data_IF_885550157886
#
_entry.id   IF_885550157886
#
_cell.length_a   1.000
_cell.length_b   1.000
_cell.length_c   1.000
_cell.angle_alpha   90.00
_cell.angle_beta   90.00
_cell.angle_gamma   90.00
#
_symmetry.space_group_name_H-M   'P 1'
#
loop_
_entity.id
_entity.type
_entity.pdbx_description
1 polymer ?
#
# COMPACT_ATOMS: atom_id res chain seq x y z
N UNK A 1 -13.71 8.38 -30.93
CA UNK A 1 -13.03 8.56 -29.85
C UNK A 1 -11.62 8.88 -29.52
N UNK A 2 -11.00 9.84 -29.49
CA UNK A 2 -9.78 9.67 -29.63
C UNK A 2 -9.18 9.56 -28.15
N UNK A 3 -8.49 8.03 -28.12
CA UNK A 3 -7.77 7.75 -26.74
C UNK A 3 -7.44 8.66 -26.09
N UNK A 4 -6.40 9.23 -26.81
CA UNK A 4 -5.89 10.26 -25.60
C UNK A 4 -6.86 11.26 -25.18
N UNK A 5 -7.42 11.20 -25.14
CA UNK A 5 -8.77 12.68 -24.42
C UNK A 5 -9.29 11.59 -23.52
N UNK A 6 -8.97 10.75 -22.99
CA UNK A 6 -9.78 9.73 -22.46
C UNK A 6 -9.13 9.54 -21.37
N UNK A 7 -9.71 8.92 -20.04
CA UNK A 7 -8.70 8.43 -18.92
C UNK A 7 -8.63 7.11 -19.03
N UNK A 8 -9.02 6.46 -20.33
CA UNK A 8 -8.40 5.37 -20.57
C UNK A 8 -7.23 5.19 -20.65
N UNK A 9 -6.48 6.40 -20.81
CA UNK A 9 -4.83 6.26 -21.58
C UNK A 9 -4.10 6.25 -20.35
N UNK A 10 -4.78 6.68 -19.26
CA UNK A 10 -3.93 6.80 -17.83
C UNK A 10 -3.90 4.82 -17.61
N UNK A 11 -4.83 4.52 -17.30
CA UNK A 11 -5.30 3.05 -17.09
C UNK A 11 -4.56 2.15 -18.18
N UNK A 12 -4.71 2.34 -19.50
CA UNK A 12 -3.70 1.98 -20.23
C UNK A 12 -2.19 1.74 -20.20
N UNK A 13 -1.81 2.63 -19.72
CA UNK A 13 -0.57 3.47 -19.42
C UNK A 13 0.13 2.26 -17.78
N UNK A 14 -0.88 2.78 -16.76
CA UNK A 14 -0.63 2.20 -15.97
C UNK A 14 -0.57 0.13 -15.47
N UNK A 15 -1.42 -0.08 -17.01
CA UNK A 15 -1.45 -1.55 -17.11
C UNK A 15 -0.43 -1.91 -17.71
N UNK A 16 0.24 -1.23 -19.17
CA UNK A 16 1.12 -1.37 -19.53
C UNK A 16 2.83 -1.91 -18.79
N UNK A 17 2.96 -0.49 -17.87
CA UNK A 17 3.65 -0.24 -17.18
C UNK A 17 3.81 -1.23 -15.78
N UNK A 18 2.87 -1.74 -15.03
CA UNK A 18 2.93 -3.21 -13.99
C UNK A 18 3.37 -4.65 -14.95
N UNK A 19 3.08 -4.53 -16.42
CA UNK A 19 2.77 -5.76 -17.44
C UNK A 19 4.99 -6.24 -17.18
N UNK A 20 5.05 -4.61 -17.85
CA UNK A 20 6.62 -4.73 -18.23
C UNK A 20 7.83 -4.77 -17.02
N UNK A 21 7.26 -4.58 -15.40
CA UNK A 21 7.64 -4.36 -14.58
C UNK A 21 7.72 -5.92 -14.21
N UNK A 22 6.59 -6.43 -14.19
CA UNK A 22 6.76 -8.23 -14.24
C UNK A 22 7.40 -8.89 -14.96
N UNK A 23 7.43 -8.65 -16.18
CA UNK A 23 7.88 -9.02 -17.41
C UNK A 23 9.49 -8.79 -17.46
N UNK A 24 9.80 -7.55 -16.69
CA UNK A 24 11.29 -7.28 -16.19
C UNK A 24 11.65 -8.59 -15.70
N UNK A 25 11.06 -8.57 -14.16
CA UNK A 25 11.44 -8.88 -13.07
C UNK A 25 11.22 -10.87 -13.45
N UNK A 26 10.73 -11.36 -13.65
CA UNK A 26 10.44 -12.63 -14.66
C UNK A 26 11.71 -12.82 -15.34
N UNK A 27 12.33 -11.92 -15.96
CA UNK A 27 13.07 -12.11 -17.12
C UNK A 27 14.18 -11.95 -16.46
N UNK A 28 14.52 -11.23 -15.49
CA UNK A 28 15.60 -11.39 -14.57
C UNK A 28 15.76 -12.56 -13.86
N UNK A 29 14.74 -13.23 -13.48
CA UNK A 29 14.53 -14.67 -12.52
C UNK A 29 14.92 -15.31 -13.61
N UNK A 30 14.48 -15.60 -14.95
CA UNK A 30 14.69 -16.14 -16.13
C UNK A 30 16.69 -16.22 -16.57
N UNK A 31 17.14 -15.64 -16.74
CA UNK A 31 18.52 -14.80 -16.62
C UNK A 31 19.29 -15.44 -15.43
N UNK A 32 18.65 -15.62 -14.19
CA UNK A 32 19.62 -16.64 -13.40
C UNK A 32 18.92 -18.36 -13.37
N UNK A 33 18.25 -18.17 -13.98
CA UNK A 33 17.79 -19.79 -14.34
C UNK A 33 16.74 -20.69 -13.67
N UNK A 34 15.62 -19.04 -13.28
CA UNK A 34 14.08 -20.27 -13.40
C UNK A 34 13.62 -20.34 -14.94
N UNK A 35 13.19 -21.69 -14.60
CA UNK A 35 12.10 -22.38 -15.66
C UNK A 35 11.32 -21.31 -16.62
N UNK A 36 11.28 -21.18 -18.10
CA UNK A 36 10.52 -20.41 -18.70
C UNK A 36 8.95 -21.25 -18.35
N UNK A 37 8.92 -22.35 -18.14
CA UNK A 37 7.14 -22.40 -17.51
C UNK A 37 6.98 -21.84 -16.48
N UNK A 38 7.98 -22.06 -15.62
CA UNK A 38 7.30 -21.49 -14.18
C UNK A 38 7.10 -20.00 -14.31
N UNK A 39 7.68 -19.10 -15.40
CA UNK A 39 7.89 -17.68 -15.57
C UNK A 39 6.54 -17.45 -16.05
N UNK A 40 6.23 -18.37 -16.91
CA UNK A 40 4.67 -18.03 -17.76
C UNK A 40 3.20 -18.66 -17.02
N UNK A 41 3.87 -19.38 -15.91
CA UNK A 41 2.45 -19.59 -14.90
C UNK A 41 2.48 -18.80 -13.94
N UNK A 42 3.50 -18.25 -13.64
CA UNK A 42 3.31 -16.51 -12.56
C UNK A 42 3.07 -15.70 -13.40
N UNK A 43 3.28 -15.32 -14.61
CA UNK A 43 2.91 -14.03 -15.90
C UNK A 43 1.21 -14.70 -15.80
N UNK A 44 0.69 -15.75 -15.94
CA UNK A 44 -0.62 -16.06 -16.28
C UNK A 44 -1.55 -15.51 -14.39
N UNK A 45 -1.11 -16.12 -13.49
CA UNK A 45 -1.32 -15.48 -12.20
C UNK A 45 -1.72 -14.33 -12.22
N UNK A 46 -1.00 -13.63 -12.71
CA UNK A 46 -1.36 -12.24 -12.73
C UNK A 46 -2.38 -11.51 -13.51
N UNK A 47 -2.18 -12.41 -14.84
CA UNK A 47 -3.11 -11.54 -15.54
C UNK A 47 -4.81 -12.68 -15.51
N UNK A 48 -4.38 -13.41 -14.63
CA UNK A 48 -6.33 -14.08 -14.27
C UNK A 48 -6.51 -13.91 -13.36
N UNK A 49 -5.91 -12.90 -12.52
CA UNK A 49 -5.99 -12.37 -10.84
C UNK A 49 -7.10 -11.87 -11.14
N UNK A 50 -8.38 -11.68 -10.38
CA UNK A 50 -9.42 -10.37 -10.36
C UNK A 50 -9.04 -9.58 -9.65
N UNK A 51 -8.04 -9.59 -8.65
CA UNK A 51 -7.60 -8.79 -8.22
C UNK A 51 -6.61 -7.46 -8.92
N UNK A 52 -5.95 -8.18 -9.64
CA UNK A 52 -4.85 -7.84 -10.53
C UNK A 52 -5.99 -6.70 -11.74
N UNK A 53 -6.71 -7.39 -12.45
CA UNK A 53 -8.12 -6.80 -13.41
C UNK A 53 -8.59 -5.41 -12.49
N UNK A 54 -9.19 -5.96 -11.60
CA UNK A 54 -9.86 -4.56 -10.89
C UNK A 54 -8.93 -3.44 -10.61
N UNK A 55 -7.55 -4.24 -9.71
CA UNK A 55 -6.73 -2.79 -9.16
C UNK A 55 -5.65 -2.14 -10.50
N UNK A 56 -5.53 -3.25 -11.31
CA UNK A 56 -4.30 -2.09 -12.37
C UNK A 56 -5.22 -1.21 -13.42
N UNK A 57 -6.88 -1.42 -13.60
CA UNK A 57 -7.68 -0.32 -14.16
C UNK A 57 -8.05 0.80 -13.33
N UNK A 58 -8.15 0.28 -12.07
CA UNK A 58 -8.59 1.86 -11.51
C UNK A 58 -7.72 2.75 -11.52
N UNK A 59 -8.26 3.90 -11.21
CA UNK A 59 -7.18 5.27 -11.37
C UNK A 59 -7.20 6.02 -9.81
N UNK A 60 -6.42 4.93 -9.33
CA UNK A 60 -5.94 5.81 -7.64
C UNK A 60 -4.19 5.83 -7.94
N UNK A 61 -3.57 6.89 -7.05
CA UNK A 61 -2.19 6.87 -6.55
C UNK A 61 -1.70 5.28 -6.17
N UNK A 62 -2.66 4.99 -5.63
CA UNK A 62 -2.10 3.55 -5.10
C UNK A 62 -1.53 2.30 -5.72
N UNK A 63 -2.06 2.74 -7.53
CA UNK A 63 -1.76 2.02 -8.11
C UNK A 63 -0.04 2.37 -9.03
N UNK A 64 0.36 3.26 -8.88
CA UNK A 64 1.49 3.46 -9.16
C UNK A 64 2.69 3.38 -8.18
N UNK A 65 2.26 3.76 -6.96
CA UNK A 65 3.06 3.25 -5.49
C UNK A 65 3.08 1.84 -5.60
N UNK A 66 1.99 1.23 -5.69
CA UNK A 66 3.02 -0.48 -5.56
C UNK A 66 3.09 -1.17 -6.87
N UNK A 67 3.46 -0.14 -8.12
CA UNK A 67 4.06 -0.35 -9.73
C UNK A 67 6.02 -0.07 -8.55
N UNK A 68 5.73 1.23 -8.35
CA UNK A 68 7.29 1.77 -7.82
C UNK A 68 8.25 0.21 -7.18
N UNK A 69 6.85 0.36 -5.53
CA UNK A 69 7.26 -0.79 -4.81
C UNK A 69 7.59 -1.86 -5.20
N UNK A 70 7.16 -2.38 -6.12
CA UNK A 70 7.30 -3.50 -6.73
C UNK A 70 8.72 -3.36 -7.36
N UNK A 71 9.13 -2.50 -8.44
CA UNK A 71 10.44 -2.34 -8.84
C UNK A 71 11.25 -2.31 -7.34
N UNK A 72 10.78 -1.37 -6.41
CA UNK A 72 12.07 -1.73 -5.56
C UNK A 72 12.23 -3.22 -4.80
N UNK A 73 11.47 -3.86 -4.82
CA UNK A 73 11.29 -5.34 -4.33
C UNK A 73 12.71 -6.05 -5.76
N UNK A 74 12.02 -5.74 -6.81
CA UNK A 74 12.74 -6.37 -7.82
C UNK A 74 14.28 -5.88 -7.96
N UNK A 75 14.39 -4.61 -7.28
CA UNK A 75 16.02 -3.74 -7.44
C UNK A 75 16.58 -4.65 -6.00
N UNK A 76 15.80 -4.86 -4.96
CA UNK A 76 16.46 -5.92 -3.52
C UNK A 76 16.48 -7.33 -4.43
N UNK A 77 15.98 -7.66 -5.03
CA UNK A 77 15.61 -9.10 -5.83
C UNK A 77 17.10 -8.93 -6.47
N UNK A 78 18.14 -7.95 -7.29
CA UNK A 78 18.85 -7.87 -8.22
C UNK A 78 19.91 -7.65 -7.37
N UNK A 79 19.82 -7.02 -5.77
CA UNK A 79 21.16 -6.70 -5.04
C UNK A 79 21.14 -8.30 -4.40
N UNK A 80 20.66 -8.76 -4.14
CA UNK A 80 20.52 -10.19 -3.50
C UNK A 80 21.03 -11.49 -4.62
N UNK A 81 20.53 -11.57 -5.74
CA UNK A 81 20.91 -12.53 -6.97
C UNK A 81 22.32 -11.90 -6.57
N UNK A 82 23.14 -10.88 -7.05
CA UNK A 82 24.14 -10.39 -7.18
C UNK A 82 25.07 -10.37 -6.16
N UNK A 83 24.41 -10.67 -4.96
CA UNK A 83 25.48 -10.81 -3.89
C UNK A 83 26.00 -8.97 -3.61
N UNK A 84 24.99 -8.29 -3.79
CA UNK A 84 25.72 -6.91 -3.87
C UNK A 84 26.35 -5.97 -5.10
N UNK A 85 27.24 -7.11 -6.16
CA UNK A 85 27.83 -6.65 -6.95
C UNK A 85 27.00 -5.94 -7.69
N UNK A 86 25.61 -5.89 -7.62
CA UNK A 86 25.05 -4.84 -8.78
C UNK A 86 24.94 -3.44 -8.55
N UNK A 87 25.20 -3.37 -6.73
CA UNK A 87 25.21 -1.78 -6.25
C UNK A 87 26.42 -1.01 -7.05
N UNK A 88 27.71 -2.03 -7.24
CA UNK A 88 28.53 -1.02 -8.18
C UNK A 88 28.88 -1.43 -9.38
N UNK A 89 27.23 -1.29 -10.37
CA UNK A 89 27.31 -1.23 -11.82
C UNK A 89 26.80 0.51 -11.66
N UNK A 90 27.66 1.06 -12.76
CA UNK A 90 27.00 2.46 -12.80
C UNK A 90 25.63 2.73 -13.51
N UNK A 91 25.13 3.48 -12.87
CA UNK A 91 23.40 3.97 -12.09
C UNK A 91 22.26 3.21 -11.38
N UNK A 92 23.70 1.79 -10.89
CA UNK A 92 22.32 0.62 -9.80
C UNK A 92 21.92 1.48 -9.10
N UNK A 93 22.80 2.93 -8.32
CA UNK A 93 22.55 3.63 -6.73
C UNK A 93 21.62 4.32 -7.65
N UNK A 94 21.95 5.53 -8.77
CA UNK A 94 21.05 5.71 -9.14
C UNK A 94 19.20 5.44 -9.44
N UNK A 95 19.14 4.03 -9.74
CA UNK A 95 17.97 3.54 -10.37
C UNK A 95 17.54 3.25 -8.14
N UNK A 96 18.07 2.75 -7.60
CA UNK A 96 17.85 2.72 -6.71
C UNK A 96 17.14 4.12 -6.05
N UNK A 97 17.61 5.59 -6.08
CA UNK A 97 17.45 6.70 -5.72
C UNK A 97 16.12 7.38 -5.93
N UNK A 98 16.16 6.77 -7.77
CA UNK A 98 14.91 7.35 -8.54
C UNK A 98 13.75 6.82 -8.06
N UNK A 99 13.98 5.36 -8.32
CA UNK A 99 12.48 4.48 -7.41
C UNK A 99 12.49 5.06 -5.99
N UNK A 100 13.52 4.98 -5.29
CA UNK A 100 12.97 5.88 -3.59
C UNK A 100 12.04 6.50 -3.80
N UNK A 101 12.60 7.65 -4.72
CA UNK A 101 12.10 8.77 -4.54
C UNK A 101 10.47 8.99 -5.27
N UNK A 102 9.92 8.74 -6.43
CA UNK A 102 8.55 7.87 -6.70
C UNK A 102 7.74 7.54 -6.21
N UNK A 103 8.61 6.09 -5.01
CA UNK A 103 7.52 5.11 -4.18
C UNK A 103 7.28 6.30 -3.07
N UNK A 104 8.02 7.38 -2.50
CA UNK A 104 7.97 7.97 -1.87
C UNK A 104 6.96 9.46 -1.92
N UNK A 105 6.65 9.86 -3.16
CA UNK A 105 6.17 11.10 -3.84
C UNK A 105 4.36 10.54 -3.97
N UNK A 106 3.79 9.25 -4.49
CA UNK A 106 2.80 9.16 -4.38
C UNK A 106 2.07 8.58 -3.07
N UNK A 107 2.63 7.96 -1.97
CA UNK A 107 2.42 7.72 -0.80
C UNK A 107 3.52 8.28 0.30
N UNK A 108 2.91 9.12 1.03
CA UNK A 108 3.93 9.66 2.26
C UNK A 108 4.03 8.31 3.24
N UNK A 109 3.27 6.91 3.37
CA UNK A 109 3.62 5.89 3.55
C UNK A 109 4.94 4.96 3.16
N UNK A 110 4.88 5.46 1.64
CA UNK A 110 6.17 5.47 0.79
C UNK A 110 7.69 5.39 1.72
N UNK A 111 7.46 6.88 2.29
CA UNK A 111 8.94 7.35 3.16
C UNK A 111 9.28 6.69 3.83
N UNK A 112 8.46 5.91 4.79
CA UNK A 112 9.00 5.04 6.03
C UNK A 112 9.02 3.44 5.25
N UNK A 113 8.74 3.38 4.30
CA UNK A 113 9.19 1.91 3.25
C UNK A 113 10.55 2.16 3.13
N UNK A 114 10.85 3.09 2.40
CA UNK A 114 12.06 3.47 1.73
C UNK A 114 13.26 3.40 2.34
N UNK A 115 13.33 4.10 3.74
CA UNK A 115 14.07 4.63 4.60
C UNK A 115 14.06 3.51 5.15
N UNK A 116 13.50 2.35 5.67
CA UNK A 116 13.77 1.21 5.98
C UNK A 116 14.33 0.70 5.62
N UNK A 117 14.12 -0.19 3.97
CA UNK A 117 14.38 -1.01 3.27
C UNK A 117 16.20 -0.15 2.87
N UNK A 118 16.34 1.01 2.47
CA UNK A 118 17.35 1.26 2.60
C UNK A 118 18.50 1.12 3.74
N UNK A 119 17.74 1.08 4.91
CA UNK A 119 18.27 1.03 6.22
C UNK A 119 18.97 -0.14 6.08
N UNK A 120 18.31 -1.28 5.86
CA UNK A 120 18.00 -2.68 6.05
C UNK A 120 18.95 -3.24 5.25
N UNK A 121 19.21 -2.62 3.70
CA UNK A 121 20.34 -2.94 2.47
C UNK A 121 21.56 -2.46 2.99
N UNK A 122 21.31 -1.32 4.00
CA UNK A 122 23.09 -0.76 4.38
C UNK A 122 23.63 -1.89 5.28
N UNK A 123 22.70 -2.17 6.64
CA UNK A 123 22.85 -2.96 7.15
C UNK A 123 23.69 -4.07 6.60
N UNK A 124 22.86 -4.76 5.64
CA UNK A 124 23.50 -6.29 4.69
C UNK A 124 24.64 -6.09 3.96
N UNK A 125 25.11 -5.00 3.37
CA UNK A 125 25.99 -4.94 2.37
C UNK A 125 26.78 -3.29 2.45
N UNK A 126 27.42 -3.55 3.99
CA UNK A 126 27.90 -2.33 4.37
C UNK A 126 29.21 -1.81 3.22
N UNK A 127 29.62 -2.98 2.60
CA UNK A 127 30.57 -2.85 1.74
C UNK A 127 30.24 -1.97 0.40
N UNK A 128 28.97 -1.65 0.41
CA UNK A 128 28.18 -0.95 -0.68
C UNK A 128 27.45 0.96 -0.45
N UNK A 129 28.47 0.82 0.95
CA UNK A 129 27.57 2.31 1.63
C UNK A 129 27.83 3.58 0.93
N UNK A 130 28.94 3.66 0.52
CA UNK A 130 28.99 5.14 -0.45
C UNK A 130 27.82 5.30 -1.21
N UNK A 131 27.42 3.81 -1.98
CA UNK A 131 26.36 3.93 -2.92
C UNK A 131 25.70 3.84 -2.63
N UNK A 132 24.68 3.56 -1.36
CA UNK A 132 23.49 3.13 -1.03
C UNK A 132 23.42 4.49 -0.17
N UNK A 133 24.47 5.22 0.63
CA UNK A 133 24.55 6.79 0.83
C UNK A 133 24.28 7.66 -0.28
N UNK A 134 24.75 7.40 -1.49
CA UNK A 134 24.39 8.16 -2.60
C UNK A 134 22.92 7.87 -3.04
N UNK A 135 22.69 6.95 -3.43
CA UNK A 135 20.78 6.62 -3.14
C UNK A 135 20.39 6.99 -2.30
N UNK A 136 20.52 7.42 -1.09
CA UNK A 136 19.83 7.94 -0.31
C UNK A 136 19.91 9.46 -0.28
N UNK A 137 20.96 9.97 -0.51
CA UNK A 137 21.03 11.39 -0.72
C UNK A 137 20.18 11.83 -2.27
N UNK A 138 20.42 11.05 -3.22
CA UNK A 138 19.30 11.61 -4.09
C UNK A 138 17.79 11.24 -3.66
N UNK A 139 17.27 10.45 -2.82
CA UNK A 139 16.34 9.92 -2.28
C UNK A 139 15.69 11.25 -1.58
N UNK A 140 16.54 11.84 -0.93
CA UNK A 140 16.26 12.82 -0.09
C UNK A 140 15.86 14.48 -0.55
N UNK A 141 17.38 14.64 -1.52
CA UNK A 141 16.88 15.62 -2.54
C UNK A 141 15.72 15.89 -3.58
N UNK A 142 15.99 14.51 -3.84
CA UNK A 142 15.01 14.21 -5.54
C UNK A 142 13.18 14.44 -4.14
N UNK A 143 13.36 14.19 -3.04
CA UNK A 143 11.94 13.88 -2.67
C UNK A 143 11.29 15.52 -2.19
N UNK A 144 12.61 16.07 -1.55
CA UNK A 144 12.66 17.54 -1.22
C UNK A 144 12.45 18.51 -2.13
N UNK A 145 13.10 18.20 -3.45
CA UNK A 145 12.81 19.08 -4.11
C UNK A 145 11.32 19.25 -4.94
N UNK A 146 10.77 18.23 -5.27
CA UNK A 146 9.89 17.81 -5.67
C UNK A 146 8.54 18.05 -4.71
N UNK A 147 8.67 17.53 -4.01
CA UNK A 147 7.68 18.53 -2.68
C UNK A 147 7.64 19.20 -2.21
N UNK A 148 8.72 20.26 -2.11
CA UNK A 148 9.01 21.75 -2.13
C UNK A 148 8.90 22.20 -3.14
N UNK A 149 9.96 23.05 -3.51
CA UNK A 149 9.89 24.23 -4.75
C UNK A 149 9.37 23.99 -5.92
N UNK A 150 9.11 22.53 -6.42
CA UNK A 150 8.61 22.08 -8.12
C UNK A 150 6.55 22.35 -7.30
N UNK A 151 6.21 21.66 -6.58
CA UNK A 151 5.36 21.75 -5.80
C UNK A 151 4.58 23.24 -5.48
N UNK A 152 5.43 24.15 -4.76
CA UNK A 152 5.36 25.57 -4.57
C UNK A 152 5.49 26.06 -5.87
N UNK A 153 6.35 25.97 -6.93
CA UNK A 153 6.11 26.40 -8.10
C UNK A 153 4.52 26.18 -9.13
N UNK A 154 4.55 25.20 -9.37
CA UNK A 154 3.10 24.56 -9.72
C UNK A 154 1.38 24.94 -9.07
N UNK A 155 1.19 25.53 -7.87
CA UNK A 155 0.64 26.01 -6.92
C UNK A 155 -0.19 24.88 -6.12
N UNK A 156 0.43 23.88 -6.18
CA UNK A 156 -0.27 22.83 -5.66
C UNK A 156 -0.56 22.73 -4.36
N UNK A 157 -2.29 22.99 -4.03
CA UNK A 157 -2.64 23.15 -2.35
C UNK A 157 -2.53 22.05 -1.89
N UNK A 158 -1.56 21.94 -0.89
CA UNK A 158 -1.69 20.96 0.41
C UNK A 158 -3.21 20.63 0.82
N UNK A 159 -3.77 20.10 1.01
CA UNK A 159 -4.80 19.63 1.57
C UNK A 159 -3.97 19.34 3.31
N UNK A 160 -4.58 20.36 4.41
CA UNK A 160 -4.44 20.19 5.44
C UNK A 160 -3.72 19.36 6.34
N UNK A 161 -2.53 19.35 7.31
CA UNK A 161 -2.31 17.98 8.11
C UNK A 161 -3.19 17.44 8.85
N UNK A 162 -4.63 17.76 8.68
CA UNK A 162 -5.75 17.76 9.23
C UNK A 162 -6.23 15.86 8.56
N UNK A 163 -5.57 15.09 7.85
CA UNK A 163 -5.44 14.05 7.01
C UNK A 163 -4.94 12.95 8.07
N UNK A 164 -3.49 13.28 8.23
CA UNK A 164 -2.72 12.90 9.54
C UNK A 164 -2.98 12.91 10.25
N UNK A 165 -3.94 14.08 11.43
CA UNK A 165 -4.47 13.93 12.62
C UNK A 165 -5.56 12.71 13.10
N UNK A 166 -6.64 12.47 11.47
CA UNK A 166 -7.23 11.50 11.54
C UNK A 166 -7.13 10.49 11.93
N UNK A 167 -5.65 9.95 12.47
CA UNK A 167 -5.10 8.74 12.92
C UNK A 167 -5.26 8.89 14.59
N UNK A 168 -5.26 10.14 15.07
CA UNK A 168 -5.46 10.09 16.26
C UNK A 168 -6.98 10.46 16.71
N UNK A 169 -7.47 11.22 15.84
CA UNK A 169 -9.08 10.71 15.97
C UNK A 169 -9.97 9.67 16.24
N UNK A 170 -9.51 8.55 15.47
CA UNK A 170 -9.66 7.20 15.42
C UNK A 170 -9.52 6.49 16.41
N UNK A 171 -8.04 6.61 17.15
CA UNK A 171 -7.88 6.35 18.43
C UNK A 171 -8.57 6.97 19.86
N UNK A 172 -8.71 8.12 19.50
CA UNK A 172 -10.01 8.94 20.34
C UNK A 172 -10.53 8.64 20.46
N UNK A 173 -11.42 8.30 19.07
CA UNK A 173 -12.71 7.64 19.25
C UNK A 173 -13.07 6.51 19.45
N UNK A 174 -12.56 5.52 19.39
CA UNK A 174 -12.34 4.09 20.35
C UNK A 174 -12.39 5.03 21.73
N UNK A 175 -11.55 5.62 22.57
CA UNK A 175 -11.42 5.27 23.88
C UNK A 175 -13.01 6.30 23.91
N UNK A 176 -13.28 7.72 23.89
CA UNK A 176 -14.25 8.01 23.94
C UNK A 176 -15.99 6.57 23.85
N UNK A 177 -15.70 5.71 22.82
CA UNK A 177 -17.08 4.85 22.71
C UNK A 177 -16.73 3.85 23.55
N UNK A 178 -15.73 3.63 24.39
CA UNK A 178 -15.30 2.36 25.31
C UNK A 178 -15.21 3.42 26.81
N UNK A 179 -15.80 4.49 26.79
CA UNK A 179 -15.90 5.57 28.42
C UNK A 179 -14.89 5.63 29.17
N UNK A 180 -13.92 5.87 27.98
CA UNK A 180 -12.65 6.12 28.91
C UNK A 180 -12.93 7.78 29.81
N UNK A 181 -11.66 7.75 30.82
CA UNK A 181 -12.53 9.17 31.31
C UNK A 181 -11.87 10.39 30.93
N UNK A 182 -12.32 11.00 30.40
CA UNK A 182 -11.90 12.54 29.83
C UNK A 182 -12.05 13.55 31.14
N UNK A 183 -11.06 14.51 31.13
CA UNK A 183 -10.67 15.58 31.36
C UNK A 183 -11.62 16.51 31.44
N UNK A 184 -11.85 17.59 32.19
CA UNK A 184 -13.07 19.15 31.46
C UNK A 184 -12.53 19.30 30.36
N UNK A 185 -11.20 19.59 30.33
CA UNK A 185 -10.33 20.33 28.95
C UNK A 185 -10.92 19.23 27.98
N UNK A 186 -10.69 18.61 27.69
CA UNK A 186 -10.36 17.14 26.64
C UNK A 186 -11.85 17.21 26.38
N UNK A 187 -12.87 16.69 27.46
CA UNK A 187 -14.18 16.81 27.15
C UNK A 187 -14.88 18.47 26.34
N UNK A 188 -14.27 19.54 27.09
CA UNK A 188 -14.95 20.82 26.16
C UNK A 188 -14.14 20.98 24.78
N UNK A 189 -12.91 20.53 24.72
CA UNK A 189 -12.50 20.42 23.19
C UNK A 189 -13.45 19.81 22.65
N UNK A 190 -13.11 18.30 22.83
CA UNK A 190 -14.10 17.54 22.01
C UNK A 190 -15.40 17.54 21.36
N UNK A 191 -15.94 18.23 22.92
CA UNK A 191 -17.43 18.37 22.06
C UNK A 191 -17.61 19.96 21.17
N UNK A 192 -16.66 20.74 20.87
CA UNK A 192 -16.29 21.90 20.28
C UNK A 192 -15.52 21.52 18.59
N UNK A 193 -15.09 20.00 18.79
CA UNK A 193 -15.10 19.42 17.49
C UNK A 193 -16.56 18.82 16.75
N UNK A 194 -16.91 17.85 17.42
CA UNK A 194 -18.50 17.49 17.34
C UNK A 194 -19.05 17.57 18.93
N UNK A 195 -19.97 17.84 19.00
CA UNK A 195 -21.38 17.33 20.50
C UNK A 195 -20.75 15.18 20.60
N UNK A 196 -19.94 15.28 21.94
CA UNK A 196 -19.75 13.75 22.30
C UNK A 196 -20.47 12.76 22.16
N UNK A 197 -22.14 12.97 22.23
CA UNK A 197 -23.19 12.42 21.78
C UNK A 197 -23.23 11.58 20.41
N UNK A 198 -22.78 12.41 19.61
CA UNK A 198 -22.84 12.22 18.28
C UNK A 198 -21.89 11.83 17.15
N UNK A 199 -20.87 11.12 18.44
CA UNK A 199 -19.65 10.55 17.96
C UNK A 199 -19.98 8.96 17.85
N UNK A 200 -20.20 8.68 16.74
CA UNK A 200 -20.40 6.80 16.29
C UNK A 200 -18.80 6.20 15.79
N UNK A 201 -18.51 5.60 16.54
CA UNK A 201 -17.21 4.94 16.33
C UNK A 201 -17.29 3.42 15.79
N UNK A 202 -16.84 3.29 14.66
CA UNK A 202 -16.65 1.93 13.98
C UNK A 202 -14.69 1.63 13.99
N UNK A 203 -14.12 0.59 14.15
CA UNK A 203 -12.94 0.29 14.56
C UNK A 203 -12.37 -0.07 13.17
N UNK A 204 -13.08 -0.16 11.86
CA UNK A 204 -12.90 -0.61 10.24
C UNK A 204 -12.71 0.83 9.66
N UNK A 205 -13.24 2.05 10.21
CA UNK A 205 -12.92 3.36 9.15
C UNK A 205 -13.24 4.54 10.19
N UNK A 206 -12.74 5.57 10.09
CA UNK A 206 -12.81 6.76 11.07
C UNK A 206 -13.63 7.49 10.42
N UNK A 207 -14.61 7.49 8.79
CA UNK A 207 -15.16 7.83 7.98
C UNK A 207 -16.62 8.84 8.84
N UNK A 208 -17.20 7.81 9.84
CA UNK A 208 -18.18 8.58 10.55
C UNK A 208 -18.07 9.65 11.84
N UNK A 209 -16.70 9.76 12.06
CA UNK A 209 -15.82 10.26 12.86
C UNK A 209 -15.37 12.01 12.44
N UNK A 210 -14.50 12.02 11.13
CA UNK A 210 -14.38 12.63 10.42
C UNK A 210 -15.10 13.21 9.39
N UNK A 211 -15.55 12.28 8.22
CA UNK A 211 -15.62 12.34 7.02
C UNK A 211 -17.73 13.14 7.21
N UNK A 212 -18.06 13.47 8.44
CA UNK A 212 -19.25 14.22 8.39
C UNK A 212 -19.74 16.01 8.04
N UNK A 213 -20.33 16.73 8.29
CA UNK A 213 -20.39 17.91 7.73
C UNK A 213 -20.57 18.49 9.35
N UNK A 214 -21.03 17.96 10.74
CA UNK A 214 -20.92 18.68 11.51
C UNK A 214 -19.39 18.86 12.16
N UNK A 215 -19.18 18.23 11.64
CA UNK A 215 -17.06 18.43 12.17
C UNK A 215 -16.31 19.37 12.10
N UNK A 216 -16.01 19.96 13.12
CA UNK A 216 -14.76 21.18 13.16
C UNK A 216 -13.70 20.98 12.52
N UNK A 217 -13.26 20.63 11.41
CA UNK A 217 -12.38 20.16 10.61
C UNK A 217 -11.52 21.45 10.56
N UNK A 218 -11.50 22.59 11.01
CA UNK A 218 -10.61 23.81 10.85
C UNK A 218 -10.17 24.03 12.61
N UNK A 219 -10.90 24.00 13.49
CA UNK A 219 -10.50 23.49 14.62
C UNK A 219 -9.51 22.25 15.20
N UNK A 220 -9.93 21.25 14.09
CA UNK A 220 -8.90 19.89 14.69
C UNK A 220 -8.16 20.55 13.82
N UNK A 221 -7.41 20.97 12.96
CA UNK A 221 -6.71 21.24 11.62
C UNK A 221 -5.70 22.12 12.84
N UNK A 222 -5.96 23.36 13.61
CA UNK A 222 -5.19 24.48 14.38
C UNK A 222 -4.32 23.55 15.67
N UNK A 223 -4.88 22.51 15.82
CA UNK A 223 -4.75 21.75 17.27
C UNK A 223 -3.93 20.17 17.11
N UNK A 224 -3.63 20.22 16.01
CA UNK A 224 -2.30 19.00 15.99
C UNK A 224 -1.54 18.56 17.40
N UNK A 225 -1.06 19.20 17.74
CA UNK A 225 -0.08 18.88 19.15
C UNK A 225 -1.35 18.69 20.49
N UNK A 226 -2.48 19.24 20.49
CA UNK A 226 -3.40 18.98 21.31
C UNK A 226 -3.85 17.87 21.43
N UNK A 227 -4.42 16.96 19.49
CA UNK A 227 -4.72 15.61 19.47
C UNK A 227 -3.88 14.87 19.74
N UNK A 228 -2.36 14.74 19.23
CA UNK A 228 -1.60 13.92 20.04
C UNK A 228 -1.35 13.89 21.34
N UNK A 229 -1.48 15.10 22.08
CA UNK A 229 -1.70 14.55 23.65
C UNK A 229 -2.47 13.80 23.72
N UNK A 230 -3.88 13.93 23.98
CA UNK A 230 -4.95 13.67 24.09
C UNK A 230 -5.05 12.13 23.87
N UNK A 231 -4.49 12.34 22.31
CA UNK A 231 -4.79 10.39 22.33
C UNK A 231 -3.43 9.77 23.08
N UNK A 232 -2.33 10.36 23.10
CA UNK A 232 -1.45 9.92 24.51
C UNK A 232 -2.05 9.86 25.61
N UNK A 233 -2.38 11.01 26.51
CA UNK A 233 -2.95 10.94 27.57
C UNK A 233 -4.40 9.49 28.00
N UNK A 234 -5.20 9.62 26.96
CA UNK A 234 -6.12 8.66 26.64
C UNK A 234 -5.39 7.20 26.80
N UNK A 235 -4.73 6.73 26.11
CA UNK A 235 -3.76 5.73 25.95
C UNK A 235 -3.19 5.51 27.01
N UNK A 236 -2.38 6.50 27.82
CA UNK A 236 -1.72 6.15 29.13
C UNK A 236 -3.05 5.71 30.61
N UNK A 237 -4.38 6.05 30.43
CA UNK A 237 -5.11 5.79 31.47
C UNK A 237 -5.85 4.56 30.75
N UNK A 238 -6.27 4.35 29.67
CA UNK A 238 -6.73 2.87 29.07
C UNK A 238 -6.24 2.07 28.27
N UNK A 239 -5.06 1.48 28.46
CA UNK A 239 -4.13 0.67 27.24
C UNK A 239 -5.09 0.07 26.71
N UNK A 240 -5.98 -1.12 27.41
CA UNK A 240 -6.97 -2.17 26.44
C UNK A 240 -7.68 -1.61 25.68
N UNK A 241 -7.81 -0.42 25.42
CA UNK A 241 -9.07 0.17 24.14
C UNK A 241 -7.86 0.59 23.49
N UNK A 242 -6.94 0.75 23.27
CA UNK A 242 -5.95 1.00 22.44
C UNK A 242 -5.80 -0.38 22.02
N UNK A 243 -5.20 -1.40 22.64
CA UNK A 243 -4.57 -2.41 22.26
C UNK A 243 -5.79 -3.40 20.99
N UNK A 244 -7.23 -3.05 22.15
CA UNK A 244 -8.34 -3.90 21.08
C UNK A 244 -8.58 -2.79 20.20
N UNK A 245 -8.67 -1.34 19.55
CA UNK A 245 -8.96 -1.25 18.77
C UNK A 245 -7.43 -1.06 17.86
N UNK A 246 -6.01 -0.94 18.03
CA UNK A 246 -5.21 -1.32 17.04
C UNK A 246 -5.34 -3.13 16.58
N UNK A 247 -5.77 -4.00 17.17
CA UNK A 247 -5.56 -5.03 16.91
C UNK A 247 -7.14 -5.21 15.91
N UNK A 248 -8.09 -4.54 16.08
CA UNK A 248 -9.48 -4.29 15.10
C UNK A 248 -8.67 -3.58 13.84
N UNK A 249 -8.49 -2.73 13.67
CA UNK A 249 -7.94 -1.95 12.34
C UNK A 249 -6.68 -2.35 11.71
N UNK A 250 -6.06 -2.46 12.42
CA UNK A 250 -4.86 -3.65 11.86
C UNK A 250 -5.10 -4.89 10.87
N UNK A 251 -6.25 -5.12 11.68
CA UNK A 251 -6.31 -6.78 11.34
C UNK A 251 -6.61 -7.14 9.98
N UNK A 252 -6.84 -6.52 9.10
CA UNK A 252 -6.77 -6.69 7.43
C UNK A 252 -5.30 -6.42 7.00
N UNK A 253 -4.41 -6.27 7.63
CA UNK A 253 -3.18 -6.34 6.65
C UNK A 253 -2.25 -7.79 6.81
N UNK A 254 -3.14 -8.41 8.42
CA UNK A 254 -2.11 -9.75 8.90
C UNK A 254 -3.33 -11.27 8.78
N UNK A 255 -4.80 -10.49 8.94
CA UNK A 255 -5.55 -11.74 9.29
C UNK A 255 -6.17 -11.93 7.94
N UNK A 256 -5.96 -13.23 7.10
CA UNK A 256 -6.32 -13.96 5.79
C UNK A 256 -7.64 -14.03 5.92
N UNK A 257 -8.32 -14.20 7.16
CA UNK A 257 -9.88 -14.34 7.24
C UNK A 257 -10.42 -13.01 7.96
N UNK A 258 -10.49 -11.63 7.49
CA UNK A 258 -11.10 -11.11 8.46
C UNK A 258 -12.48 -10.49 7.89
N UNK A 259 -13.22 -10.52 9.46
CA UNK A 259 -14.59 -10.41 9.02
C UNK A 259 -15.30 -9.10 9.03
N UNK A 260 -13.85 -8.43 9.17
CA UNK A 260 -14.34 -6.14 9.13
C UNK A 260 -13.80 -6.06 7.97
N UNK A 261 -13.55 -6.91 7.13
CA UNK A 261 -12.96 -6.64 5.45
C UNK A 261 -13.69 -5.90 4.84
N UNK A 262 -13.54 -4.66 4.28
CA UNK A 262 -14.16 -3.97 3.23
C UNK A 262 -13.02 -4.12 2.29
N UNK A 263 -13.68 -4.65 1.37
CA UNK A 263 -13.39 -4.30 -0.24
C UNK A 263 -13.89 -3.67 -1.08
N UNK A 264 -13.61 -2.57 -0.52
CA UNK A 264 -14.26 -0.98 -1.09
C UNK A 264 -13.83 -1.52 -2.50
N UNK A 265 -14.77 -1.82 -3.54
CA UNK A 265 -14.50 -1.37 -5.22
C UNK A 265 -15.14 -0.56 -5.13
N UNK A 266 -14.46 0.57 -6.15
CA UNK A 266 -15.41 1.83 -6.72
C UNK A 266 -16.32 1.19 -7.78
N UNK A 267 -16.98 -0.04 -7.67
CA UNK A 267 -17.89 -0.72 -8.65
C UNK A 267 -19.17 -1.00 -7.74
N UNK A 268 -20.44 0.02 -8.15
CA UNK A 268 -21.56 -0.37 -7.55
C UNK A 268 -22.73 -0.62 -8.20
N UNK A 269 -24.32 -0.65 -7.27
CA UNK A 269 -25.00 -0.18 -8.12
C UNK A 269 -26.08 0.62 -7.95
N UNK A 270 -26.19 1.56 -9.00
CA UNK A 270 -27.15 3.07 -8.47
C UNK A 270 -28.69 2.80 -7.90
N UNK A 271 -28.98 4.04 -7.17
CA UNK A 271 -30.50 3.53 -6.88
C UNK A 271 -31.67 2.76 -7.91
N UNK A 272 -31.34 2.60 -9.65
CA UNK A 272 -31.80 2.56 -10.60
C UNK A 272 -31.45 0.77 -10.94
N UNK A 273 -30.49 0.27 -9.99
CA UNK A 273 -29.99 -1.00 -10.10
C UNK A 273 -28.97 -1.00 -11.20
N UNK A 274 -28.68 0.32 -11.67
CA UNK A 274 -27.48 0.02 -12.96
C UNK A 274 -25.67 -0.15 -12.33
N UNK A 275 -25.08 -0.80 -12.82
CA UNK A 275 -23.62 -1.03 -11.97
C UNK A 275 -23.06 0.44 -12.76
N UNK A 276 -22.43 0.86 -11.97
CA UNK A 276 -21.75 2.16 -12.09
C UNK A 276 -20.28 1.63 -11.48
N UNK A 277 -19.61 2.22 -12.33
CA UNK A 277 -17.66 2.39 -11.90
C UNK A 277 -16.92 3.57 -12.50
N UNK A 278 -17.87 4.67 -12.55
CA UNK A 278 -17.09 5.76 -12.70
C UNK A 278 -18.02 7.26 -11.59
N UNK A 279 -17.53 8.00 -10.91
CA UNK A 279 -18.12 8.32 -10.41
C UNK A 279 -18.74 9.60 -10.68
N UNK A 280 -19.49 10.48 -10.39
CA UNK A 280 -20.25 11.75 -11.24
C UNK A 280 -19.34 12.49 -11.09
N UNK A 281 -19.28 12.96 -11.81
CA UNK A 281 -17.91 14.05 -11.77
C UNK A 281 -18.27 15.39 -13.48
N UNK A 282 -17.76 16.79 -12.88
CA UNK A 282 -18.50 17.43 -13.73
C UNK A 282 -17.81 17.51 -15.15
N UNK A 283 -17.22 16.53 -15.22
CA UNK A 283 -16.01 16.26 -16.51
C UNK A 283 -17.33 15.65 -17.94
N UNK A 284 -18.45 15.51 -17.61
CA UNK A 284 -19.71 14.57 -18.65
C UNK A 284 -18.93 13.37 -18.87
N UNK A 285 -18.16 12.61 -17.81
CA UNK A 285 -17.23 11.47 -18.20
C UNK A 285 -18.43 10.21 -17.96
N UNK A 286 -18.69 9.09 -18.53
CA UNK A 286 -19.83 8.45 -18.25
C UNK A 286 -19.11 6.78 -18.27
N UNK A 287 -19.48 5.69 -18.22
CA UNK A 287 -19.20 4.33 -19.14
C UNK A 287 -19.90 3.97 -20.21
N UNK A 288 -18.95 3.79 -20.82
CA UNK A 288 -19.22 3.24 -22.53
C UNK A 288 -18.05 1.78 -22.90
N UNK A 289 -18.78 1.21 -21.57
CA UNK A 289 -18.37 -0.49 -21.73
C UNK A 289 -18.44 -0.91 -23.35
N UNK A 290 -17.24 -1.49 -24.18
CA UNK A 290 -17.27 -1.96 -25.27
C UNK A 290 -18.48 -3.49 -25.40
N UNK A 291 -18.19 -3.95 -24.12
CA UNK A 291 -19.25 -5.30 -23.98
C UNK A 291 -20.18 -5.49 -23.27
N UNK A 292 -20.98 -4.25 -23.11
CA UNK A 292 -21.98 -4.02 -22.96
C UNK A 292 -22.80 -5.12 -22.19
N UNK A 293 -23.01 -6.26 -22.62
CA UNK A 293 -23.46 -7.71 -22.40
C UNK A 293 -22.56 -8.69 -20.75
N UNK A 294 -21.78 -8.13 -21.28
CA UNK A 294 -20.46 -8.95 -20.04
C UNK A 294 -20.15 -7.93 -18.51
N UNK A 295 -21.30 -6.12 -18.79
CA UNK A 295 -20.97 -5.99 -16.82
C UNK A 295 -21.92 -6.81 -16.17
N UNK A 296 -22.62 -6.88 -16.05
CA UNK A 296 -23.75 -7.53 -15.17
C UNK A 296 -23.29 -9.16 -15.12
N UNK A 297 -22.72 -9.47 -15.57
CA UNK A 297 -21.98 -11.06 -15.43
C UNK A 297 -20.87 -11.08 -14.98
N UNK A 298 -19.96 -9.81 -15.00
CA UNK A 298 -18.58 -9.44 -14.10
C UNK A 298 -18.58 -8.55 -12.73
N UNK A 299 -19.38 -7.87 -12.96
CA UNK A 299 -19.92 -6.87 -12.30
C UNK A 299 -20.62 -8.48 -10.75
N UNK A 300 -21.53 -9.46 -11.34
CA UNK A 300 -21.93 -10.35 -9.80
C UNK A 300 -20.94 -11.02 -9.35
N UNK A 301 -20.13 -11.76 -10.95
CA UNK A 301 -18.83 -12.41 -10.11
C UNK A 301 -17.92 -11.65 -9.07
N UNK A 302 -17.60 -10.11 -9.41
CA UNK A 302 -16.62 -9.42 -8.44
C UNK A 302 -17.50 -9.60 -7.35
N UNK A 303 -18.98 -9.16 -6.86
CA UNK A 303 -20.00 -9.24 -6.14
C UNK A 303 -19.60 -9.77 -5.39
N UNK A 304 -20.07 -11.60 -5.53
CA UNK A 304 -19.90 -12.57 -5.59
C UNK A 304 -18.23 -13.24 -4.75
N UNK A 305 -17.40 -12.79 -5.35
CA UNK A 305 -15.96 -13.16 -5.31
C UNK A 305 -15.47 -12.76 -3.73
N UNK A 306 -15.83 -10.84 -3.87
CA UNK A 306 -15.24 -10.31 -2.28
C UNK A 306 -16.36 -10.12 -1.32
N UNK A 307 -17.25 -10.60 -1.77
CA UNK A 307 -18.56 -11.02 -0.75
C UNK A 307 -18.02 -11.77 0.61
N UNK A 308 -18.14 -11.29 2.00
CA UNK A 308 -17.29 -12.11 2.47
C UNK A 308 -18.52 -13.48 2.96
N UNK A 309 -18.59 -14.75 2.88
CA UNK A 309 -17.07 -15.16 3.69
C UNK A 309 -16.40 -16.00 2.20
N UNK A 310 -16.78 -15.57 1.38
CA UNK A 310 -16.46 -16.61 -0.20
C UNK A 310 -14.77 -16.54 -0.35
N UNK A 311 -14.43 -15.30 -1.40
CA UNK A 311 -13.01 -15.57 -1.29
C UNK A 311 -12.28 -14.40 -0.39
N UNK A 312 -12.26 -14.09 0.86
CA UNK A 312 -11.58 -13.36 1.77
C UNK A 312 -10.49 -13.37 1.77
N UNK A 313 -9.48 -14.64 1.16
CA UNK A 313 -8.51 -15.00 1.22
C UNK A 313 -7.49 -14.48 -0.18
N UNK A 314 -8.33 -14.17 -1.45
CA UNK A 314 -8.32 -13.57 -2.39
C UNK A 314 -7.90 -12.41 -2.28
N UNK A 315 -8.76 -11.45 -1.78
CA UNK A 315 -9.16 -10.24 -1.68
C UNK A 315 -8.21 -9.56 -0.82
N UNK A 316 -7.66 -10.26 0.01
CA UNK A 316 -7.19 -9.64 1.31
C UNK A 316 -5.63 -9.92 1.45
N UNK A 317 -4.64 -8.66 1.81
CA UNK A 317 -3.15 -8.65 1.62
C UNK A 317 -2.70 -9.77 3.05
N UNK A 318 -3.39 -10.16 3.68
CA UNK A 318 -2.45 -11.20 4.61
C UNK A 318 -1.89 -12.68 4.21
N UNK A 319 -3.29 -13.03 2.98
CA UNK A 319 -2.31 -14.59 2.39
C UNK A 319 -1.40 -13.98 1.88
N UNK A 320 -1.16 -12.72 1.08
CA UNK A 320 0.08 -12.50 0.12
C UNK A 320 1.39 -12.06 1.16
N UNK A 321 1.51 -11.64 2.13
CA UNK A 321 2.20 -10.97 3.04
C UNK A 321 2.99 -12.59 3.99
N UNK A 322 2.30 -13.90 4.20
CA UNK A 322 2.06 -14.78 4.64
C UNK A 322 3.04 -15.43 3.64
N UNK A 323 2.64 -15.65 2.26
CA UNK A 323 3.38 -15.98 1.07
C UNK A 323 4.23 -15.68 0.97
N UNK A 324 4.48 -14.80 1.17
CA UNK A 324 6.14 -13.85 0.98
C UNK A 324 7.07 -14.22 1.54
N UNK A 325 6.66 -13.77 2.77
CA UNK A 325 7.48 -14.08 4.00
C UNK A 325 8.30 -16.09 4.19
N UNK A 326 7.31 -16.67 3.81
CA UNK A 326 7.22 -18.22 3.83
C UNK A 326 7.78 -18.39 2.40
N UNK A 327 7.95 -17.62 1.61
CA UNK A 327 8.77 -18.22 0.04
C UNK A 327 10.25 -17.70 0.47
N UNK A 328 10.24 -16.71 0.86
CA UNK A 328 11.55 -16.01 1.34
C UNK A 328 12.21 -16.57 2.22
N UNK A 329 11.47 -16.78 3.32
CA UNK A 329 12.37 -17.72 4.20
C UNK A 329 12.77 -19.07 3.59
N UNK A 330 12.07 -20.14 2.83
CA UNK A 330 12.38 -21.23 1.87
C UNK A 330 13.25 -20.97 1.24
N UNK A 331 13.37 -20.07 0.39
CA UNK A 331 14.51 -19.66 -0.69
C UNK A 331 15.63 -19.28 0.14
N UNK A 332 15.46 -18.65 1.03
CA UNK A 332 16.70 -18.56 2.41
C UNK A 332 17.39 -19.63 2.84
N UNK A 333 16.51 -20.55 3.11
CA UNK A 333 17.24 -21.90 3.51
C UNK A 333 17.41 -22.62 2.38
N UNK A 334 16.85 -22.56 1.32
CA UNK A 334 17.19 -23.95 0.11
C UNK A 334 19.02 -23.23 -0.21
N UNK A 335 19.28 -21.63 -0.18
CA UNK A 335 20.29 -21.03 -0.94
C UNK A 335 21.18 -20.67 0.34
N UNK A 336 20.70 -21.24 1.60
CA UNK A 336 21.56 -21.16 2.81
C UNK A 336 22.47 -19.62 3.06
N UNK A 337 21.63 -18.73 2.17
CA UNK A 337 22.37 -17.25 2.59
C UNK A 337 21.13 -16.63 3.59
N UNK A 338 21.18 -15.81 4.52
CA UNK A 338 20.87 -15.39 5.40
C UNK A 338 20.45 -13.69 4.68
N UNK A 339 21.25 -13.51 3.55
CA UNK A 339 21.06 -12.26 3.07
C UNK A 339 19.88 -12.28 1.98
N UNK A 340 19.55 -13.83 1.24
CA UNK A 340 18.17 -13.92 0.99
C UNK A 340 16.85 -13.10 1.79
N UNK A 341 17.00 -13.18 3.06
CA UNK A 341 16.11 -12.81 3.86
C UNK A 341 15.76 -11.41 3.37
N UNK A 342 16.10 -10.23 2.87
CA UNK A 342 15.83 -8.89 2.67
C UNK A 342 14.96 -9.18 1.55
N UNK A 343 14.69 -9.69 1.41
CA UNK A 343 13.35 -10.23 0.05
C UNK A 343 12.18 -10.03 1.09
N UNK A 344 12.15 -10.00 2.12
CA UNK A 344 11.34 -10.05 2.89
C UNK A 344 10.81 -8.50 3.60
N UNK A 345 11.92 -7.96 3.32
CA UNK A 345 11.89 -6.34 3.86
C UNK A 345 11.04 -5.65 3.72
N UNK A 346 10.59 -5.20 2.48
CA UNK A 346 9.66 -4.51 1.74
C UNK A 346 7.99 -4.40 1.97
N UNK A 347 7.96 -5.61 2.18
CA UNK A 347 6.80 -6.43 2.43
C UNK A 347 6.32 -6.27 4.37
N UNK A 348 7.56 -6.80 4.79
CA UNK A 348 7.53 -6.11 6.08
C UNK A 348 7.31 -5.11 6.48
N UNK A 349 8.05 -3.85 6.34
CA UNK A 349 7.86 -2.77 5.74
C UNK A 349 6.39 -2.32 5.62
N UNK A 350 6.10 -2.41 4.38
CA UNK A 350 4.91 -2.23 4.18
C UNK A 350 3.76 -2.47 4.67
N UNK A 351 4.02 -3.89 5.75
CA UNK A 351 2.86 -4.62 6.23
C UNK A 351 2.44 -3.17 7.85
N UNK A 352 3.81 -3.51 8.34
CA UNK A 352 3.93 -2.81 9.56
C UNK A 352 3.64 -1.30 9.67
N UNK A 353 4.13 -0.27 8.51
CA UNK A 353 3.48 0.80 8.53
C UNK A 353 2.20 1.01 8.50
N UNK A 354 1.40 0.29 7.77
CA UNK A 354 -0.13 0.06 7.96
C UNK A 354 -0.61 -0.62 9.05
N UNK A 355 0.24 -1.09 9.50
CA UNK A 355 -0.77 -1.50 10.77
C UNK A 355 -0.44 -0.48 11.90
N UNK A 356 0.53 0.79 11.70
CA UNK A 356 0.21 2.04 12.61
C UNK A 356 -0.86 3.28 11.80
N UNK A 357 -0.28 3.40 11.15
CA UNK A 357 -1.64 4.48 9.91
C UNK A 357 -2.76 4.31 9.60
N UNK A 358 -2.98 2.55 9.66
CA UNK A 358 -4.43 2.31 9.06
C UNK A 358 -6.09 3.12 9.74
N UNK A 359 -6.59 3.81 8.98
CA UNK A 359 -7.71 4.65 9.25
C UNK A 359 -8.95 4.03 8.70
N UNK A 360 -8.77 2.86 7.79
CA UNK A 360 -9.18 2.51 6.58
C UNK A 360 -9.11 0.76 6.24
N UNK A 361 -9.94 -0.14 6.29
CA UNK A 361 -9.49 -1.27 5.99
C UNK A 361 -9.39 -1.89 4.25
N UNK A 362 -9.07 -0.56 3.39
CA UNK A 362 -9.46 -0.79 2.10
C UNK A 362 -7.66 -1.71 1.43
N UNK A 363 -8.31 -2.77 0.95
CA UNK A 363 -6.89 -3.71 -0.09
C UNK A 363 -6.26 -2.68 -0.67
N UNK A 364 -6.43 -1.53 -1.49
CA UNK A 364 -5.55 -0.77 -2.05
C UNK A 364 -4.28 -0.40 -1.68
N UNK A 365 -4.35 -0.32 -0.35
CA UNK A 365 -3.26 0.50 0.59
C UNK A 365 -1.80 -0.79 0.69
N UNK A 366 -2.45 -2.29 0.47
CA UNK A 366 -1.45 -2.99 0.44
C UNK A 366 -1.27 -3.87 -1.06
N UNK A 367 -1.97 -3.06 -2.13
CA UNK A 367 -1.90 -3.97 -3.48
C UNK A 367 -0.69 -4.45 -3.95
N UNK A 368 0.54 -3.16 -3.15
CA UNK A 368 2.26 -3.90 -3.33
C UNK A 368 2.77 -4.76 -2.64
N UNK A 369 1.75 -5.39 -1.84
CA UNK A 369 2.14 -6.56 -0.89
C UNK A 369 1.51 -7.88 -1.57
N UNK A 370 0.42 -7.63 -2.27
CA UNK A 370 -0.31 -8.64 -2.97
C UNK A 370 0.54 -8.86 -4.62
N UNK A 371 1.57 -7.30 -4.68
CA UNK A 371 2.11 -7.81 -6.27
C UNK A 371 3.36 -9.01 -5.91
N UNK A 372 4.05 -8.36 -4.44
CA UNK A 372 5.20 -9.30 -4.67
C UNK A 372 4.53 -10.10 -4.13
N UNK A 373 3.74 -11.07 -3.33
CA UNK A 373 3.05 -12.57 -2.70
C UNK A 373 3.14 -12.61 -4.44
N UNK A 374 2.22 -12.75 -5.06
CA UNK A 374 2.29 -13.62 -6.41
C UNK A 374 3.66 -13.75 -6.64
N UNK A 375 4.31 -12.57 -6.95
CA UNK A 375 5.80 -12.51 -8.25
C UNK A 375 6.65 -13.73 -6.93
N UNK A 376 6.70 -13.00 -6.00
CA UNK A 376 7.25 -14.01 -5.14
C UNK A 376 7.41 -15.74 -5.40
N UNK A 377 6.25 -16.25 -5.37
CA UNK A 377 5.97 -17.77 -5.82
C UNK A 377 7.03 -18.08 -7.14
N UNK A 378 7.32 -17.66 -7.89
CA UNK A 378 8.47 -17.69 -8.57
C UNK A 378 10.32 -18.51 -8.23
N UNK A 379 10.31 -17.67 -6.78
CA UNK A 379 11.57 -18.36 -6.32
C UNK A 379 11.67 -19.77 -5.70
N UNK A 380 10.57 -20.48 -5.44
CA UNK A 380 10.28 -21.59 -4.83
C UNK A 380 10.80 -22.43 -5.86
N UNK A 381 11.18 -22.08 -7.94
CA UNK A 381 11.44 -22.56 -8.79
C UNK A 381 12.91 -22.55 -9.03
N UNK A 382 13.98 -21.20 -7.93
CA UNK A 382 14.94 -20.76 -8.65
C UNK A 382 15.87 -22.03 -8.20
N UNK A 383 16.93 -22.29 -9.19
CA UNK A 383 17.75 -23.39 -9.13
C UNK A 383 18.71 -23.03 -7.99
N UNK A 384 19.42 -23.77 -7.26
CA UNK A 384 20.39 -23.68 -6.25
C UNK A 384 21.42 -23.43 -6.63
N UNK A 385 22.31 -21.73 -6.76
CA UNK A 385 23.69 -21.51 -6.95
C UNK A 385 24.37 -22.46 -7.01
N UNK A 386 25.43 -22.91 -7.70
CA UNK A 386 26.61 -23.57 -6.94
C UNK A 386 27.29 -22.48 -6.45
N UNK A 387 27.64 -21.49 -6.77
CA UNK A 387 28.07 -20.23 -6.10
C UNK A 387 27.76 -19.53 -4.74
N UNK A 388 26.68 -20.38 -3.98
CA UNK A 388 25.93 -19.58 -3.04
C UNK A 388 26.10 -20.63 -1.50
N UNK A 389 26.45 -22.08 -1.94
CA UNK A 389 27.26 -22.92 -0.83
C UNK A 389 28.30 -22.81 -0.24
N UNK A 390 28.98 -21.54 0.05
CA UNK A 390 29.87 -20.93 1.09
C UNK A 390 29.05 -20.59 2.51
#
# INVERSE_FOLDING_TARGET
MSLWNSPAIVALTQMAVLSLVVAWGLGELVAYGLPLRVAWVVATLFALSPVNGVMSITLWKDIWYAIFVMVLFLLILKIVLSGGRWLHQPGAWVALGLVSVFTALFRHNGIALVVGCLGVILLAYRSAWKRIAGASVLFALGFGLVSGPVYQWAGVKHVSNVLRDTIFLHHIGAHVANGTPLTDEEREYLNALNPLSNWVYYCGRVDSLFFIPEFNRELFAANSSKNLRIFLDLLARDPQVELTHWKCVSGFVWRIFDPLKSTRLMIYQDESARVRWIEVNPFNIHEDSRLPVMVEPLFRFLQWSYAAPRMPWVWGPGLYLYLTLWVVVVFALRTRSSTALLLGTPVMIQSLVMMVVAIALDFRYQYSVYLMGLFSLALLWMPLPETWKS
#
